data_IF_962212580838
#
_entry.id   IF_962212580838
#
_cell.length_a   1.000
_cell.length_b   1.000
_cell.length_c   1.000
_cell.angle_alpha   90.00
_cell.angle_beta   90.00
_cell.angle_gamma   90.00
#
_symmetry.space_group_name_H-M   'P 1'
#
loop_
_entity.id
_entity.type
_entity.pdbx_description
1 polymer ?
#
# COMPACT_ATOMS: atom_id res chain seq x y z
N UNK A 1 5.20 -11.09 -4.07
CA UNK A 1 5.68 -10.36 -5.51
C UNK A 1 6.58 -9.01 -4.75
N UNK A 2 7.85 -8.57 -5.54
CA UNK A 2 8.55 -7.32 -5.06
C UNK A 2 7.48 -6.02 -5.85
N UNK A 3 7.56 -4.99 -4.70
CA UNK A 3 6.71 -4.61 -4.99
C UNK A 3 7.45 -2.71 -4.77
N UNK A 4 7.62 -1.80 -5.37
CA UNK A 4 8.24 -0.65 -5.45
C UNK A 4 7.31 0.55 -5.34
N UNK A 5 6.42 1.22 -4.65
CA UNK A 5 5.64 2.31 -4.80
C UNK A 5 6.49 3.65 -4.62
N UNK A 6 6.03 4.71 -5.35
CA UNK A 6 6.70 6.02 -5.12
C UNK A 6 5.35 7.16 -5.14
N UNK A 7 4.99 7.56 -4.69
CA UNK A 7 4.14 9.24 -4.09
C UNK A 7 4.90 10.08 -4.88
N UNK A 8 4.67 10.62 -6.54
CA UNK A 8 4.77 12.18 -7.18
C UNK A 8 4.09 13.07 -6.42
N UNK A 9 2.90 13.12 -5.75
CA UNK A 9 2.84 13.99 -4.69
C UNK A 9 1.47 13.70 -3.92
N UNK A 10 1.77 13.77 -2.72
CA UNK A 10 1.01 13.95 -1.73
C UNK A 10 0.29 15.13 -0.67
N UNK A 11 -0.83 15.64 -0.94
CA UNK A 11 -1.38 16.63 -0.51
C UNK A 11 -2.56 16.35 0.56
N UNK A 12 -3.06 17.13 1.18
CA UNK A 12 -4.00 16.97 1.80
C UNK A 12 -5.04 15.71 1.75
N UNK A 13 -5.90 16.10 0.61
CA UNK A 13 -6.87 15.24 0.17
C UNK A 13 -6.63 14.59 -1.54
N UNK A 14 -5.45 14.27 -1.89
CA UNK A 14 -4.67 14.01 -3.25
C UNK A 14 -3.67 13.25 -3.15
N UNK A 15 -3.52 12.11 -3.56
CA UNK A 15 -2.54 11.45 -3.72
C UNK A 15 -1.79 10.95 -5.07
N UNK A 16 -0.87 10.85 -5.85
CA UNK A 16 -0.77 10.25 -6.81
C UNK A 16 0.60 9.54 -6.98
N UNK A 17 -0.08 8.15 -7.47
CA UNK A 17 0.83 7.08 -6.99
C UNK A 17 1.05 6.29 -8.28
N UNK A 18 3.06 6.07 -8.55
CA UNK A 18 3.62 4.85 -9.30
C UNK A 18 3.73 3.89 -8.85
N UNK A 19 3.20 2.76 -8.90
CA UNK A 19 3.44 1.24 -8.35
C UNK A 19 4.29 0.46 -9.65
N UNK A 20 5.25 0.14 -9.20
CA UNK A 20 5.49 -1.35 -9.68
C UNK A 20 5.73 -2.75 -8.81
N UNK A 21 4.94 -3.70 -9.22
CA UNK A 21 4.53 -4.67 -8.70
C UNK A 21 5.12 -5.98 -10.13
N UNK A 22 6.63 -6.48 -9.96
CA UNK A 22 7.52 -7.46 -10.77
C UNK A 22 7.48 -6.49 -11.92
N UNK A 23 6.60 -7.17 -12.72
CA UNK A 23 6.87 -6.52 -14.52
C UNK A 23 5.52 -5.81 -14.82
N UNK A 24 4.37 -5.49 -13.87
CA UNK A 24 3.62 -4.64 -14.17
C UNK A 24 3.77 -3.48 -13.46
N UNK A 25 3.08 -1.79 -14.12
CA UNK A 25 3.16 -1.40 -13.15
C UNK A 25 2.23 -0.43 -13.49
N UNK A 26 1.76 0.88 -12.52
CA UNK A 26 0.61 1.31 -12.62
C UNK A 26 0.28 3.10 -12.30
N UNK A 27 0.05 3.62 -12.78
CA UNK A 27 -0.37 5.21 -11.66
C UNK A 27 -1.58 5.48 -11.63
N UNK A 28 -1.95 5.55 -10.39
CA UNK A 28 -3.12 5.84 -9.22
C UNK A 28 -3.26 7.71 -8.82
N UNK A 29 -4.01 7.89 -8.81
CA UNK A 29 -4.66 9.05 -8.35
C UNK A 29 -5.87 9.00 -7.71
N UNK A 30 -5.68 9.21 -6.70
CA UNK A 30 -6.68 8.73 -5.18
C UNK A 30 -6.74 10.02 -4.52
N UNK A 31 -8.09 10.46 -4.50
CA UNK A 31 -8.39 11.54 -3.68
C UNK A 31 -9.54 10.88 -2.48
N UNK A 32 -9.41 11.47 -1.34
CA UNK A 32 -10.33 11.33 -0.27
C UNK A 32 -11.36 12.25 -0.48
N UNK A 33 -12.35 11.68 -0.08
CA UNK A 33 -13.71 12.27 -0.08
C UNK A 33 -14.25 12.14 1.35
N UNK A 34 -13.82 11.03 2.17
CA UNK A 34 -13.93 11.24 3.43
C UNK A 34 -12.74 10.31 4.44
N UNK A 35 -13.05 10.16 5.43
CA UNK A 35 -12.40 9.40 6.37
C UNK A 35 -12.14 7.68 5.93
N UNK A 36 -13.10 7.44 5.48
CA UNK A 36 -13.47 5.59 5.07
C UNK A 36 -14.00 5.88 3.81
N UNK A 37 -14.15 6.75 2.59
CA UNK A 37 -14.13 6.91 1.24
C UNK A 37 -12.99 7.25 0.55
N UNK A 38 -12.42 6.76 -0.33
CA UNK A 38 -11.69 7.00 -1.46
C UNK A 38 -12.15 7.13 -2.70
N UNK A 39 -11.89 8.33 -3.61
CA UNK A 39 -12.01 7.67 -4.94
C UNK A 39 -10.67 8.06 -5.47
N UNK A 40 -10.50 6.84 -6.30
CA UNK A 40 -9.50 6.28 -7.22
C UNK A 40 -9.83 5.90 -8.43
N UNK A 41 -8.48 6.34 -9.34
CA UNK A 41 -8.49 6.36 -11.05
C UNK A 41 -7.11 5.32 -11.07
N UNK A 42 -6.92 4.26 -11.38
CA UNK A 42 -5.75 3.71 -11.78
C UNK A 42 -5.84 2.89 -13.34
N UNK A 43 -4.64 3.22 -13.84
CA UNK A 43 -4.08 3.37 -15.16
C UNK A 43 -2.90 2.52 -15.24
N UNK A 44 -3.33 1.71 -15.80
CA UNK A 44 -1.37 0.69 -15.93
C UNK A 44 -0.83 1.50 -17.34
N UNK A 45 0.49 1.33 -17.32
CA UNK A 45 1.56 2.38 -17.39
C UNK A 45 2.28 1.36 -17.98
N UNK A 46 3.37 1.97 -19.26
CA UNK A 46 4.53 1.00 -19.46
C UNK A 46 5.88 0.98 -18.69
N UNK A 47 6.38 0.37 -18.58
CA UNK A 47 6.88 -0.20 -16.69
C UNK A 47 8.75 0.82 -17.36
N UNK A 48 8.75 1.09 -18.31
CA UNK A 48 9.66 1.79 -18.57
C UNK A 48 9.25 3.51 -18.26
N UNK A 49 7.90 4.16 -18.52
CA UNK A 49 7.88 4.97 -17.80
C UNK A 49 7.49 5.19 -16.71
N UNK A 50 7.05 4.28 -15.60
CA UNK A 50 7.13 4.30 -14.61
C UNK A 50 8.28 4.01 -13.88
N UNK A 51 9.75 3.44 -14.34
CA UNK A 51 10.38 3.42 -13.85
C UNK A 51 10.81 5.37 -14.09
N UNK A 52 10.97 5.83 -15.03
CA UNK A 52 11.38 7.34 -15.31
C UNK A 52 10.54 8.30 -14.63
N UNK A 53 9.55 7.80 -14.19
CA UNK A 53 8.34 8.57 -13.41
C UNK A 53 9.03 8.62 -11.45
N UNK A 54 9.22 7.71 -11.54
CA UNK A 54 9.89 7.30 -10.04
C UNK A 54 11.53 7.99 -9.72
N UNK A 55 11.87 8.63 -10.96
CA UNK A 55 13.53 9.24 -10.51
C UNK A 55 13.07 10.44 -11.46
N UNK A 56 11.98 10.80 -11.03
CA UNK A 56 11.62 12.69 -11.39
C UNK A 56 12.16 13.55 -10.66
N UNK A 57 12.52 13.20 -9.26
CA UNK A 57 13.23 13.60 -8.07
C UNK A 57 13.59 12.76 -6.82
N UNK A 58 14.90 13.12 -6.35
CA UNK A 58 15.59 12.26 -5.17
C UNK A 58 14.85 12.17 -4.04
N UNK A 59 13.82 13.31 -3.57
CA UNK A 59 13.19 13.30 -2.83
C UNK A 59 11.48 12.95 -2.66
N UNK A 60 11.30 12.11 -3.53
CA UNK A 60 10.03 11.08 -3.65
C UNK A 60 9.83 10.49 -2.31
N UNK A 61 8.46 10.50 -2.23
CA UNK A 61 8.23 9.26 -1.06
C UNK A 61 8.27 8.16 -1.60
N UNK A 62 8.96 6.80 -1.10
CA UNK A 62 9.30 5.50 -1.33
C UNK A 62 8.51 4.54 -0.29
N UNK A 63 7.76 3.54 -0.88
CA UNK A 63 7.60 2.23 0.34
C UNK A 63 7.96 0.72 -0.96
N UNK A 64 9.10 0.28 -0.25
CA UNK A 64 9.14 -0.95 -0.81
C UNK A 64 8.82 -2.15 0.41
N UNK A 65 8.36 -3.17 -0.31
CA UNK A 65 7.43 -4.06 0.61
C UNK A 65 7.66 -5.62 -0.40
N UNK A 66 8.05 -6.45 0.16
CA UNK A 66 7.38 -8.14 -0.04
C UNK A 66 6.14 -8.27 0.08
N UNK A 67 5.23 -8.63 -0.94
CA UNK A 67 3.68 -8.64 -0.57
C UNK A 67 3.43 -10.69 -0.75
N UNK A 68 3.05 -11.27 0.23
CA UNK A 68 2.91 -12.57 0.53
C UNK A 68 1.27 -13.01 -0.12
N UNK A 69 0.95 -14.11 -1.12
CA UNK A 69 -0.57 -14.04 -0.46
C UNK A 69 -0.26 -15.56 -0.14
N UNK A 70 -1.19 -15.01 1.29
CA UNK A 70 -1.49 -16.49 1.83
C UNK A 70 -2.93 -16.82 2.22
N UNK A 71 -3.26 -18.23 1.75
CA UNK A 71 -4.95 -18.70 1.48
C UNK A 71 -4.63 -19.24 2.88
N UNK A 72 -6.33 -18.46 3.50
CA UNK A 72 -6.89 -19.06 5.00
C UNK A 72 -7.73 -19.34 5.23
N UNK A 73 -8.56 -20.85 4.91
CA UNK A 73 -10.03 -20.88 4.91
C UNK A 73 -11.01 -20.47 4.13
N UNK A 74 -10.00 -20.27 2.81
CA UNK A 74 -10.84 -19.89 1.60
C UNK A 74 -10.65 -18.51 1.29
N UNK A 75 -9.70 -17.99 2.17
CA UNK A 75 -9.83 -16.46 2.03
C UNK A 75 -8.34 -16.04 1.66
N UNK A 76 -7.99 -15.29 0.68
CA UNK A 76 -6.87 -14.71 0.08
C UNK A 76 -6.45 -13.53 1.21
N UNK A 77 -5.25 -13.79 1.66
CA UNK A 77 -4.40 -12.54 2.84
C UNK A 77 -3.36 -11.92 2.32
N UNK A 78 -3.40 -10.71 2.05
CA UNK A 78 -1.90 -9.78 1.51
C UNK A 78 -1.48 -9.37 2.78
N UNK A 79 -0.11 -10.48 2.91
CA UNK A 79 0.92 -9.87 3.92
C UNK A 79 2.23 -9.42 2.94
N UNK A 80 1.98 -8.25 3.72
CA UNK A 80 3.14 -7.42 3.32
C UNK A 80 4.33 -6.87 4.27
N UNK A 81 5.71 -7.43 3.96
CA UNK A 81 6.66 -7.19 4.31
C UNK A 81 7.37 -6.12 4.01
N UNK A 82 7.16 -4.96 4.97
CA UNK A 82 7.82 -3.59 5.16
C UNK A 82 9.35 -3.59 4.53
N UNK A 83 10.17 -2.58 3.77
CA UNK A 83 11.39 -2.83 3.78
C UNK A 83 12.03 -1.62 4.03
N UNK A 84 13.53 -1.00 4.11
CA UNK A 84 14.08 0.56 4.02
C UNK A 84 13.94 0.84 5.37
N UNK A 85 13.06 2.04 5.07
CA UNK A 85 12.99 3.28 6.52
C UNK A 85 11.90 2.64 7.36
N UNK A 86 10.94 1.39 6.41
CA UNK A 86 9.59 0.72 7.10
C UNK A 86 10.01 -0.76 7.35
N UNK A 87 11.48 -1.32 7.84
CA UNK A 87 11.94 -2.79 8.18
C UNK A 87 11.65 -3.08 9.40
N UNK A 88 11.16 -3.90 9.52
CA UNK A 88 10.39 -4.83 10.59
C UNK A 88 9.36 -4.56 11.02
N UNK A 89 7.91 -3.89 9.86
CA UNK A 89 6.92 -4.02 10.10
C UNK A 89 6.29 -5.06 8.77
N UNK A 90 5.74 -5.46 9.71
CA UNK A 90 4.64 -6.60 8.50
C UNK A 90 3.17 -6.62 9.12
N UNK A 91 2.45 -6.49 7.94
CA UNK A 91 0.96 -6.14 7.65
C UNK A 91 0.13 -6.77 7.09
N UNK A 92 -0.85 -7.41 7.51
CA UNK A 92 -2.11 -8.53 6.79
C UNK A 92 -3.12 -7.50 6.51
N UNK A 93 -3.51 -7.88 5.05
CA UNK A 93 -4.86 -6.71 4.73
C UNK A 93 -5.31 -8.18 3.91
N UNK A 94 -6.71 -7.89 4.20
CA UNK A 94 -8.00 -8.74 3.65
C UNK A 94 -9.25 -8.07 2.72
N UNK A 95 -9.37 -8.66 2.09
CA UNK A 95 -10.68 -7.65 1.25
C UNK A 95 -11.90 -8.27 1.33
N UNK A 96 -13.18 -7.85 2.13
CA UNK A 96 -14.03 -8.06 2.38
C UNK A 96 -15.53 -7.91 1.62
N UNK A 97 -16.03 -8.64 1.16
CA UNK A 97 -17.34 -8.59 0.24
C UNK A 97 -17.88 -7.19 0.88
N UNK A 98 -18.42 -7.33 2.67
CA UNK A 98 -19.03 -6.60 3.48
C UNK A 98 -18.45 -6.15 4.75
N UNK A 99 -18.91 -5.33 5.14
CA UNK A 99 -18.48 -4.77 6.52
C UNK A 99 -18.75 -5.79 7.87
N UNK A 100 -19.78 -6.34 7.02
CA UNK A 100 -20.09 -7.44 8.12
C UNK A 100 -20.52 -8.87 7.92
N UNK A 101 -19.27 -9.05 7.48
CA UNK A 101 -18.83 -10.73 6.66
C UNK A 101 -17.69 -11.14 8.30
N UNK A 102 -18.69 -12.05 8.51
CA UNK A 102 -17.83 -12.73 9.84
C UNK A 102 -16.78 -13.58 9.30
N UNK A 103 -15.44 -13.17 9.40
CA UNK A 103 -13.88 -14.71 9.08
C UNK A 103 -13.49 -14.86 9.89
N UNK A 104 -12.71 -16.12 10.09
CA UNK A 104 -12.13 -16.69 11.00
C UNK A 104 -10.90 -16.21 10.87
N UNK A 105 -10.20 -15.47 11.94
CA UNK A 105 -9.17 -14.94 12.08
C UNK A 105 -7.75 -15.65 12.00
N UNK A 106 -6.80 -16.12 10.84
CA UNK A 106 -5.62 -16.74 11.20
C UNK A 106 -4.97 -16.34 12.59
N UNK A 107 -4.74 -17.97 13.06
CA UNK A 107 -3.69 -17.71 14.37
C UNK A 107 -2.19 -16.80 14.16
N UNK A 108 -1.54 -16.27 13.51
CA UNK A 108 -0.60 -15.52 13.33
C UNK A 108 -1.02 -14.23 12.98
N UNK A 109 -2.25 -13.66 12.70
CA UNK A 109 -2.91 -12.15 12.72
C UNK A 109 -2.54 -11.70 14.56
N UNK A 110 -1.94 -10.47 14.14
CA UNK A 110 -1.74 -9.47 15.51
C UNK A 110 -2.93 -8.70 15.80
N UNK A 111 -2.26 -7.56 16.01
CA UNK A 111 -3.23 -6.42 16.64
C UNK A 111 -4.23 -5.92 15.22
N UNK A 112 -5.57 -5.66 15.59
CA UNK A 112 -6.01 -5.07 14.28
C UNK A 112 -6.00 -3.65 14.35
N UNK A 113 -5.31 -2.94 13.07
CA UNK A 113 -5.20 -1.80 12.72
C UNK A 113 -5.93 -1.03 11.71
N UNK A 114 -7.09 -1.75 11.37
CA UNK A 114 -7.81 -0.86 10.72
C UNK A 114 -7.98 0.33 10.79
N UNK A 115 -8.44 0.84 11.96
CA UNK A 115 -8.22 2.41 12.15
C UNK A 115 -7.55 3.62 12.29
N UNK A 116 -6.15 2.45 11.85
CA UNK A 116 -4.81 3.83 12.59
C UNK A 116 -4.47 3.49 11.23
N UNK A 117 -4.69 4.93 11.02
CA UNK A 117 -4.33 5.68 10.04
C UNK A 117 -2.75 5.61 9.41
N UNK A 118 -2.09 5.76 10.85
CA UNK A 118 -0.11 5.94 10.33
C UNK A 118 0.52 4.37 9.48
N UNK A 119 -0.81 3.21 9.71
CA UNK A 119 -0.05 1.96 9.19
C UNK A 119 -0.41 2.21 7.41
N UNK A 120 -1.91 3.06 6.94
CA UNK A 120 -1.16 3.53 5.37
C UNK A 120 -0.54 3.65 4.80
N UNK A 121 -0.34 3.10 3.65
CA UNK A 121 1.24 3.31 2.46
C UNK A 121 1.50 4.96 2.66
N UNK A 122 1.00 5.65 2.11
CA UNK A 122 1.28 7.00 2.27
C UNK A 122 1.80 7.68 2.91
N UNK A 123 1.10 7.01 4.44
CA UNK A 123 1.18 7.63 5.81
C UNK A 123 2.82 7.53 6.32
N UNK A 124 3.16 6.04 5.65
CA UNK A 124 4.21 5.60 6.09
C UNK A 124 5.03 5.83 5.25
N UNK A 125 4.69 6.64 4.02
CA UNK A 125 5.67 7.21 3.02
C UNK A 125 6.15 8.07 4.06
N UNK A 126 5.10 9.34 4.27
CA UNK A 126 5.69 10.37 4.60
C UNK A 126 6.44 10.17 6.20
N UNK A 127 5.61 9.67 6.97
CA UNK A 127 6.14 9.80 8.80
C UNK A 127 6.87 7.92 8.64
N UNK A 128 7.62 7.28 8.34
CA UNK A 128 7.91 5.87 8.46
C UNK A 128 8.40 5.09 9.66
N UNK A 129 8.12 3.85 9.83
CA UNK A 129 7.37 3.16 11.19
C UNK A 129 9.07 3.51 11.92
N UNK A 130 10.28 3.42 11.41
CA UNK A 130 11.40 3.87 12.56
C UNK A 130 11.03 5.37 13.03
N UNK A 131 10.44 5.89 12.75
CA UNK A 131 9.86 7.47 13.03
C UNK A 131 9.16 7.37 13.90
N UNK A 132 8.12 5.95 14.34
CA UNK A 132 7.02 6.14 15.15
C UNK A 132 7.13 6.37 16.70
#
# INVERSE_FOLDING_TARGET
>A
SEIKQVYLSVIEKMAIRVRIDGLQASLAIKFKISERVNKEYEYSIPIDEARSLMHLDDNLLVIRKTRYIVEYEGRAWEVDEFHDENDGLIVAEIELDSENEIINMPPWIGEEVTADYRYLNSNLAINPFSKW
#
